data_IF_045672581723
#
_entry.id   IF_045672581723
#
_cell.length_a   1.000
_cell.length_b   1.000
_cell.length_c   1.000
_cell.angle_alpha   90.00
_cell.angle_beta   90.00
_cell.angle_gamma   90.00
#
_symmetry.space_group_name_H-M   'P 1'
#
loop_
_entity.id
_entity.type
_entity.pdbx_description
1 polymer ?
#
# COMPACT_ATOMS: atom_id res chain seq x y z
N UNK A 1 43.94 -32.47 -35.51
CA UNK A 1 43.66 -31.52 -34.56
C UNK A 1 43.30 -30.11 -34.78
N UNK A 2 42.01 -29.97 -33.85
CA UNK A 2 42.13 -29.50 -33.04
C UNK A 2 42.44 -28.10 -32.63
N UNK A 3 41.89 -27.12 -32.32
CA UNK A 3 40.68 -26.95 -31.08
C UNK A 3 39.86 -25.38 -31.81
N UNK A 4 38.15 -25.23 -31.73
CA UNK A 4 37.91 -24.77 -31.09
C UNK A 4 38.06 -22.99 -30.42
N UNK A 5 37.20 -22.26 -30.49
CA UNK A 5 36.37 -20.75 -30.31
C UNK A 5 35.25 -21.10 -30.05
N UNK A 6 34.65 -21.77 -29.65
CA UNK A 6 33.20 -21.50 -29.46
C UNK A 6 33.47 -20.34 -27.86
N UNK A 7 33.48 -19.03 -28.26
CA UNK A 7 33.29 -18.35 -26.51
C UNK A 7 32.09 -18.30 -25.94
N UNK A 8 31.76 -19.02 -25.04
CA UNK A 8 30.78 -19.03 -23.78
C UNK A 8 30.08 -18.00 -23.41
N UNK A 9 29.16 -17.16 -24.11
CA UNK A 9 28.53 -16.49 -23.57
C UNK A 9 27.57 -16.98 -22.27
N UNK A 10 28.32 -16.46 -21.12
CA UNK A 10 27.79 -16.96 -19.81
C UNK A 10 26.13 -16.36 -20.12
N UNK A 11 25.35 -17.20 -19.78
CA UNK A 11 23.30 -16.88 -19.75
C UNK A 11 23.61 -15.29 -18.41
N UNK A 12 22.66 -14.49 -18.61
CA UNK A 12 22.63 -13.42 -17.91
C UNK A 12 21.72 -14.31 -16.49
N UNK A 13 22.47 -13.22 -15.96
CA UNK A 13 22.22 -13.86 -13.90
C UNK A 13 20.78 -13.98 -13.57
N UNK A 14 20.32 -14.73 -13.52
CA UNK A 14 18.41 -15.46 -13.36
C UNK A 14 18.67 -14.35 -12.19
N UNK A 15 17.73 -13.49 -11.99
CA UNK A 15 17.03 -12.96 -10.52
C UNK A 15 16.88 -13.67 -9.34
N UNK A 16 17.93 -14.25 -8.41
CA UNK A 16 17.37 -15.45 -7.42
C UNK A 16 15.98 -15.26 -7.28
N UNK A 17 15.08 -16.70 -7.26
CA UNK A 17 13.70 -16.91 -6.74
C UNK A 17 13.86 -16.55 -5.66
N UNK A 18 12.99 -15.48 -5.22
CA UNK A 18 12.62 -15.30 -3.57
C UNK A 18 12.30 -16.25 -3.34
N UNK A 19 12.85 -17.13 -2.41
CA UNK A 19 12.28 -17.94 -1.31
C UNK A 19 10.87 -17.50 -0.82
N UNK A 20 9.95 -19.02 -1.40
CA UNK A 20 8.49 -19.16 -1.38
C UNK A 20 8.38 -19.44 0.37
N UNK A 21 8.33 -18.49 0.77
CA UNK A 21 7.93 -18.27 2.60
C UNK A 21 6.37 -18.34 2.63
N UNK A 22 5.75 -19.72 1.54
CA UNK A 22 4.63 -19.66 1.89
C UNK A 22 4.05 -20.72 2.63
N UNK A 23 3.63 -20.14 4.45
CA UNK A 23 3.09 -20.70 5.80
C UNK A 23 1.61 -21.13 5.40
N UNK A 24 1.54 -22.51 5.15
CA UNK A 24 0.27 -22.58 4.39
C UNK A 24 -1.15 -22.01 5.74
N UNK A 25 -0.49 -22.09 7.38
CA UNK A 25 -1.42 -21.20 8.10
C UNK A 25 -1.31 -20.47 8.57
N UNK A 26 -0.47 -19.05 7.87
CA UNK A 26 -0.29 -17.85 8.48
C UNK A 26 -0.57 -17.07 7.23
N UNK A 27 -1.00 -15.66 7.05
CA UNK A 27 -1.18 -14.93 5.72
C UNK A 27 -0.09 -13.73 6.85
N UNK A 28 0.17 -13.22 5.32
CA UNK A 28 1.52 -12.38 5.34
C UNK A 28 0.87 -10.92 4.77
N UNK A 29 0.69 -10.05 5.28
CA UNK A 29 0.18 -8.81 5.15
C UNK A 29 1.12 -7.46 5.01
N UNK A 30 0.70 -6.79 4.14
CA UNK A 30 1.58 -5.80 3.69
C UNK A 30 1.32 -4.21 3.96
N UNK A 31 1.59 -3.21 4.64
CA UNK A 31 0.70 -1.70 4.24
C UNK A 31 1.03 -1.30 3.29
N UNK A 32 0.60 -1.02 2.45
CA UNK A 32 0.93 -0.23 1.22
C UNK A 32 0.12 1.63 1.13
N UNK A 33 1.51 1.96 1.75
CA UNK A 33 1.17 3.70 1.85
C UNK A 33 1.14 4.20 0.20
N UNK A 34 -0.33 4.56 0.03
CA UNK A 34 -0.92 4.93 -1.10
C UNK A 34 -0.43 6.62 -0.71
N UNK A 35 1.15 6.98 -1.10
CA UNK A 35 1.34 8.35 -0.76
C UNK A 35 0.62 9.59 -1.69
N UNK A 36 0.62 8.87 -3.10
CA UNK A 36 -0.37 10.07 -4.21
C UNK A 36 -1.42 10.25 -3.82
N UNK A 37 -2.56 10.87 -3.05
CA UNK A 37 -3.47 10.56 -2.86
C UNK A 37 -4.76 11.36 -3.94
N UNK A 38 -3.78 12.46 -4.55
CA UNK A 38 -4.19 12.82 -6.06
C UNK A 38 -3.64 12.83 -7.23
N UNK A 39 -2.76 11.79 -6.91
CA UNK A 39 -1.63 11.49 -8.37
C UNK A 39 -1.98 10.13 -8.31
N UNK A 40 -2.65 9.39 -9.61
CA UNK A 40 -2.75 8.11 -9.90
C UNK A 40 -1.37 7.98 -11.16
N UNK A 41 -0.23 7.59 -11.10
CA UNK A 41 0.84 6.96 -11.61
C UNK A 41 0.40 5.34 -11.92
N UNK A 42 -0.36 5.14 -12.77
CA UNK A 42 -0.37 3.89 -12.85
C UNK A 42 0.91 2.46 -13.03
N UNK A 43 1.45 2.84 -13.62
CA UNK A 43 3.00 2.26 -13.82
C UNK A 43 3.84 1.82 -12.28
N UNK A 44 3.26 2.83 -11.66
CA UNK A 44 4.02 3.13 -10.51
C UNK A 44 3.71 2.24 -9.43
N UNK A 45 2.44 1.93 -9.41
CA UNK A 45 1.53 1.30 -8.95
C UNK A 45 1.78 0.23 -9.28
N UNK A 46 1.30 -0.14 -10.42
CA UNK A 46 1.90 -1.93 -10.81
C UNK A 46 3.27 -2.28 -10.40
N UNK A 47 4.33 -1.67 -10.35
CA UNK A 47 5.63 -1.59 -9.90
C UNK A 47 5.96 -1.53 -8.44
N UNK A 48 5.21 -0.99 -7.32
CA UNK A 48 5.52 -1.38 -6.67
C UNK A 48 4.27 -2.84 -5.84
N UNK A 49 3.81 -3.10 -6.79
CA UNK A 49 2.43 -3.88 -5.95
C UNK A 49 3.61 -5.68 -6.57
N UNK A 50 4.08 -5.37 -7.88
CA UNK A 50 5.33 -5.91 -8.46
C UNK A 50 6.63 -6.33 -7.29
N UNK A 51 7.01 -5.54 -6.86
CA UNK A 51 8.24 -5.08 -5.74
C UNK A 51 7.49 -5.70 -4.70
N UNK A 52 6.18 -5.97 -3.83
CA UNK A 52 5.83 -6.39 -2.93
C UNK A 52 5.42 -7.94 -3.20
N UNK A 53 5.05 -8.16 -4.24
CA UNK A 53 4.56 -9.67 -4.52
C UNK A 53 5.91 -10.32 -4.36
N UNK A 54 7.06 -10.31 -4.87
CA UNK A 54 8.54 -10.22 -5.03
C UNK A 54 8.60 -10.90 -3.26
N UNK A 55 8.56 -9.95 -2.22
CA UNK A 55 8.63 -10.40 -1.23
C UNK A 55 7.84 -11.14 -0.38
N UNK A 56 6.98 -11.58 -1.08
CA UNK A 56 6.20 -12.94 -0.31
C UNK A 56 4.22 -12.55 0.59
N UNK A 57 4.44 -11.33 0.71
CA UNK A 57 3.13 -10.73 1.54
C UNK A 57 2.02 -11.60 0.78
N UNK A 58 0.50 -11.95 0.97
CA UNK A 58 -0.44 -12.71 0.91
C UNK A 58 -1.45 -11.39 1.01
N UNK A 59 -1.33 -10.53 1.58
CA UNK A 59 -2.07 -8.90 1.70
C UNK A 59 -1.49 -7.58 1.04
N UNK A 60 -2.42 -6.99 0.68
CA UNK A 60 -2.28 -5.47 0.35
C UNK A 60 -3.07 -5.00 0.97
N UNK A 61 -2.60 -4.16 2.26
CA UNK A 61 -3.34 -3.81 3.49
C UNK A 61 -3.34 -2.07 3.26
N UNK A 62 -4.49 -1.48 2.58
CA UNK A 62 -4.62 -0.23 1.77
C UNK A 62 -5.15 0.75 3.10
N UNK A 63 -4.97 1.91 3.72
CA UNK A 63 -5.27 2.89 4.43
C UNK A 63 -6.58 3.73 3.33
N UNK A 64 -7.60 3.30 4.40
CA UNK A 64 -8.63 4.12 3.59
C UNK A 64 -9.25 5.17 4.66
N UNK A 65 -9.32 6.69 3.89
CA UNK A 65 -9.82 7.94 5.00
C UNK A 65 -11.12 8.30 3.95
N UNK A 66 -11.40 9.39 4.94
CA UNK A 66 -13.12 9.84 4.47
C UNK A 66 -12.99 10.20 3.28
N UNK A 67 -12.00 10.91 2.80
CA UNK A 67 -11.42 11.74 1.07
C UNK A 67 -11.93 10.76 0.16
N UNK A 68 -11.24 9.70 0.60
CA UNK A 68 -10.79 8.23 -0.36
C UNK A 68 -11.72 7.81 -0.69
N UNK A 69 -13.37 7.27 0.07
CA UNK A 69 -14.43 7.25 0.27
C UNK A 69 -15.32 8.05 -0.61
N UNK A 70 -14.89 9.43 -0.81
CA UNK A 70 -16.05 10.63 -1.50
C UNK A 70 -15.04 11.26 -2.82
N UNK A 71 -14.13 10.82 -2.58
CA UNK A 71 -13.41 11.76 -3.87
C UNK A 71 -12.68 10.54 -4.87
N UNK A 72 -12.08 9.77 -4.37
CA UNK A 72 -10.84 8.87 -4.63
C UNK A 72 -10.89 7.58 -5.19
N UNK A 73 -12.25 7.13 -5.45
CA UNK A 73 -12.96 5.67 -5.17
C UNK A 73 -12.40 5.26 -6.54
N UNK A 74 -12.14 5.51 -7.54
CA UNK A 74 -11.17 5.22 -9.31
C UNK A 74 -9.88 4.88 -8.83
N UNK A 75 -9.33 5.38 -7.59
CA UNK A 75 -7.50 5.47 -7.37
C UNK A 75 -8.09 3.77 -6.47
N UNK A 76 -8.50 4.02 -5.79
CA UNK A 76 -8.92 2.56 -4.84
C UNK A 76 -9.31 1.27 -5.71
N UNK A 77 -10.22 1.25 -6.36
CA UNK A 77 -10.32 0.48 -7.12
C UNK A 77 -9.36 0.37 -8.45
N UNK A 78 -8.52 1.07 -9.06
CA UNK A 78 -7.42 0.71 -9.56
C UNK A 78 -6.23 -0.03 -8.80
N UNK A 79 -6.00 0.16 -7.51
CA UNK A 79 -5.19 -0.62 -6.55
C UNK A 79 -5.53 -2.09 -6.31
N UNK A 80 -6.98 -1.49 -6.11
CA UNK A 80 -7.76 -3.13 -5.83
C UNK A 80 -7.51 -4.25 -6.82
N UNK A 81 -8.34 -3.70 -8.01
CA UNK A 81 -7.81 -4.74 -9.23
C UNK A 81 -6.42 -5.10 -9.64
N UNK A 82 -5.18 -4.22 -9.50
CA UNK A 82 -3.92 -4.40 -9.84
C UNK A 82 -3.71 -5.95 -8.40
N UNK A 83 -3.94 -5.64 -7.52
CA UNK A 83 -3.25 -6.56 -6.51
C UNK A 83 -3.71 -7.93 -6.68
N UNK A 84 -5.49 -7.74 -6.95
CA UNK A 84 -6.27 -8.94 -7.44
C UNK A 84 -5.34 -9.65 -8.50
N UNK A 85 -4.56 -8.82 -9.61
CA UNK A 85 -4.49 -9.48 -10.96
C UNK A 85 -3.14 -10.48 -10.48
N UNK A 86 -2.16 -9.76 -9.50
CA UNK A 86 -1.05 -10.26 -9.00
C UNK A 86 -0.92 -11.45 -7.55
N UNK A 87 -2.70 -12.09 -7.37
CA UNK A 87 -3.04 -13.32 -6.65
C UNK A 87 -2.88 -12.31 -5.70
N UNK A 88 -3.20 -11.74 -5.17
CA UNK A 88 -3.13 -10.76 -3.45
C UNK A 88 -4.31 -10.54 -2.75
N UNK A 89 -4.49 -11.01 -1.79
CA UNK A 89 -5.44 -10.01 -1.22
C UNK A 89 -5.43 -8.52 -1.02
N UNK A 90 -6.76 -8.03 -0.45
CA UNK A 90 -6.82 -6.52 -0.12
C UNK A 90 -7.39 -6.03 0.88
N UNK A 91 -7.05 -6.01 1.95
CA UNK A 91 -7.84 -5.50 3.35
C UNK A 91 -8.05 -4.11 3.43
N UNK A 92 -9.31 -3.25 3.30
CA UNK A 92 -9.09 -1.95 3.73
C UNK A 92 -9.10 -1.65 5.10
N UNK A 93 -7.81 -1.05 5.22
CA UNK A 93 -7.89 -0.60 6.51
C UNK A 93 -8.73 0.96 7.11
N UNK A 94 -9.57 0.84 7.92
CA UNK A 94 -9.83 2.33 8.10
C UNK A 94 -8.98 3.12 8.77
N UNK A 95 -8.18 4.52 8.00
CA UNK A 95 -7.21 5.06 8.38
C UNK A 95 -7.57 6.45 8.67
N UNK A 96 -7.37 7.21 10.02
CA UNK A 96 -7.89 8.61 9.95
C UNK A 96 -9.64 8.67 10.42
N UNK A 97 -10.07 8.18 10.24
CA UNK A 97 -11.59 7.98 10.17
C UNK A 97 -11.95 8.93 11.48
N UNK A 98 -12.86 9.88 11.67
CA UNK A 98 -12.96 10.89 12.71
C UNK A 98 -11.40 11.11 13.70
N UNK A 99 -10.38 11.19 13.24
CA UNK A 99 -9.30 11.69 13.92
C UNK A 99 -9.06 10.20 14.95
N UNK A 100 -9.37 9.10 15.09
CA UNK A 100 -9.64 7.68 15.48
C UNK A 100 -8.55 7.18 15.57
N UNK A 101 -8.07 6.89 14.12
CA UNK A 101 -6.98 6.00 13.98
C UNK A 101 -5.22 6.31 13.51
N UNK A 102 -4.81 6.15 13.85
CA UNK A 102 -3.27 6.60 13.34
C UNK A 102 -3.10 5.44 11.79
N UNK A 103 -2.75 6.46 11.08
CA UNK A 103 -2.85 6.53 9.32
C UNK A 103 -2.27 7.35 9.25
N UNK A 104 -2.21 7.79 7.68
CA UNK A 104 -1.11 8.59 7.08
C UNK A 104 -1.55 9.75 7.16
N UNK A 105 -0.32 10.50 6.88
CA UNK A 105 -0.35 11.78 7.91
C UNK A 105 -0.83 13.15 7.09
N UNK A 106 -1.22 12.88 5.36
CA UNK A 106 -1.45 14.20 4.99
C UNK A 106 -3.33 14.84 5.21
N UNK A 107 -3.68 14.11 5.64
CA UNK A 107 -5.51 14.83 5.35
C UNK A 107 -6.29 14.69 6.94
N UNK A 108 -6.37 16.00 7.24
CA UNK A 108 -6.98 15.98 8.30
C UNK A 108 -8.67 15.50 8.04
N UNK A 109 -8.67 14.91 9.45
CA UNK A 109 -10.24 14.21 9.24
C UNK A 109 -11.60 15.01 9.02
N UNK A 110 -11.98 14.77 7.85
CA UNK A 110 -13.27 15.47 7.33
C UNK A 110 -14.27 15.47 8.22
N UNK A 111 -14.35 14.64 9.22
CA UNK A 111 -15.40 14.70 10.50
C UNK A 111 -15.36 15.53 11.28
N UNK A 112 -14.13 15.44 11.45
CA UNK A 112 -13.48 16.91 12.52
C UNK A 112 -13.77 18.25 12.45
N UNK A 113 -13.74 18.53 10.86
CA UNK A 113 -13.77 19.68 10.11
C UNK A 113 -15.63 20.04 10.01
N UNK A 114 -16.20 18.65 10.30
CA UNK A 114 -17.67 19.39 10.10
C UNK A 114 -18.49 19.71 11.58
N UNK A 115 -17.30 18.76 12.99
CA UNK A 115 -17.94 18.62 13.52
C UNK A 115 -16.62 19.04 14.86
N UNK A 116 -16.27 20.29 15.04
CA UNK A 116 -14.97 20.72 15.65
C UNK A 116 -15.72 20.38 16.89
N UNK A 117 -17.02 20.76 17.91
CA UNK A 117 -17.17 20.06 19.20
C UNK A 117 -16.40 18.59 19.69
N UNK A 118 -16.44 17.98 18.60
CA UNK A 118 -15.68 16.35 18.96
C UNK A 118 -13.90 16.57 19.28
N UNK A 119 -13.40 17.61 19.25
CA UNK A 119 -11.53 17.74 18.83
C UNK A 119 -11.66 17.95 20.24
N UNK A 120 -10.45 16.84 20.57
CA UNK A 120 -9.99 17.04 21.76
C UNK A 120 -9.21 18.11 22.47
N UNK A 121 -9.71 18.47 23.90
CA UNK A 121 -9.28 19.94 24.36
C UNK A 121 -8.32 19.59 25.71
N UNK A 122 -7.37 20.53 26.05
CA UNK A 122 -6.68 20.61 27.17
C UNK A 122 -7.88 20.99 28.75
N UNK A 123 -7.15 20.69 29.68
CA UNK A 123 -8.08 21.05 31.04
C UNK A 123 -8.46 22.51 30.92
N UNK A 124 -8.00 23.56 30.11
CA UNK A 124 -8.42 24.54 30.00
C UNK A 124 -9.20 25.07 28.87
N UNK A 125 -10.14 24.11 27.95
CA UNK A 125 -10.60 24.24 27.21
C UNK A 125 -10.08 24.48 25.77
N UNK A 126 -8.87 24.73 25.73
CA UNK A 126 -8.08 24.65 24.42
C UNK A 126 -8.34 23.74 23.55
N UNK A 127 -7.93 24.15 21.94
CA UNK A 127 -7.90 22.68 21.24
C UNK A 127 -6.30 22.19 21.48
N UNK A 128 -5.91 20.44 21.62
CA UNK A 128 -5.00 19.64 21.29
C UNK A 128 -4.83 19.89 19.86
N UNK A 129 -3.80 20.91 19.45
CA UNK A 129 -3.30 21.12 18.09
C UNK A 129 -1.86 19.94 18.31
N UNK A 130 -1.55 18.73 16.90
CA UNK A 130 -0.68 18.52 16.79
C UNK A 130 0.35 18.82 15.79
#
# INVERSE_FOLDING_TARGET
MLLSLLAACSPPNQPAEAPSNKHPNRLLGAYYFGAGYFTLVPENIRHDLDEMKKLGPDIVCIGITESDIKYNDGNIRFIIAAAHQRGMQVFAVPSRMAGITAGQPIEPPLFGYHHPETAARRRDGTPVVR
#
